data_IF_934280148127
#
_entry.id   IF_934280148127
#
_cell.length_a   1.000
_cell.length_b   1.000
_cell.length_c   1.000
_cell.angle_alpha   90.00
_cell.angle_beta   90.00
_cell.angle_gamma   90.00
#
_symmetry.space_group_name_H-M   'P 1'
#
loop_
_entity.id
_entity.type
_entity.pdbx_description
1 polymer ?
#
# COMPACT_ATOMS: atom_id res chain seq x y z
N UNK A 1 -13.35 -46.12 -27.80
CA UNK A 1 -12.99 -44.87 -27.35
C UNK A 1 -12.82 -43.92 -28.62
N UNK A 2 -13.70 -43.09 -28.40
CA UNK A 2 -13.15 -41.84 -29.99
C UNK A 2 -12.20 -40.60 -29.30
N UNK A 3 -11.01 -40.93 -29.51
CA UNK A 3 -9.62 -40.24 -29.41
C UNK A 3 -10.17 -38.52 -30.10
N UNK A 4 -10.69 -37.97 -29.43
CA UNK A 4 -11.03 -36.29 -29.57
C UNK A 4 -9.93 -35.72 -30.60
N UNK A 5 -10.54 -34.86 -31.16
CA UNK A 5 -9.31 -33.89 -32.35
C UNK A 5 -7.91 -33.71 -31.28
N UNK A 6 -6.99 -33.54 -31.63
CA UNK A 6 -5.62 -33.67 -31.12
C UNK A 6 -5.46 -32.17 -30.54
N UNK A 7 -4.99 -31.70 -29.55
CA UNK A 7 -4.56 -30.52 -29.23
C UNK A 7 -3.65 -29.70 -30.00
N UNK A 8 -3.88 -28.82 -30.35
CA UNK A 8 -3.31 -28.05 -30.97
C UNK A 8 -2.05 -27.12 -30.04
N UNK A 9 -2.17 -26.84 -29.35
CA UNK A 9 -1.06 -26.02 -28.69
C UNK A 9 -0.36 -27.37 -28.02
N UNK A 10 -0.86 -29.04 -27.65
CA UNK A 10 0.33 -29.71 -27.74
C UNK A 10 1.42 -29.53 -28.62
N UNK A 11 0.71 -29.96 -29.78
CA UNK A 11 1.74 -30.02 -30.89
C UNK A 11 2.46 -28.39 -31.64
N UNK A 12 2.29 -27.57 -30.74
CA UNK A 12 2.68 -26.10 -30.79
C UNK A 12 4.43 -25.81 -30.88
N UNK A 13 5.21 -25.76 -31.64
CA UNK A 13 6.77 -25.63 -31.10
C UNK A 13 7.31 -24.96 -29.88
N UNK A 14 6.29 -24.14 -30.08
CA UNK A 14 6.59 -22.77 -28.63
C UNK A 14 5.41 -23.09 -27.62
N UNK A 15 4.77 -24.27 -27.35
CA UNK A 15 4.26 -24.73 -26.31
C UNK A 15 4.44 -24.29 -25.14
N UNK A 16 5.54 -24.32 -25.00
CA UNK A 16 6.07 -23.91 -23.53
C UNK A 16 6.10 -22.51 -23.17
N UNK A 17 6.24 -21.57 -24.14
CA UNK A 17 6.17 -20.21 -24.02
C UNK A 17 4.63 -19.66 -24.04
N UNK A 18 4.31 -20.86 -24.70
CA UNK A 18 2.58 -20.38 -24.69
C UNK A 18 2.44 -20.58 -22.73
N UNK A 19 2.27 -21.57 -22.39
CA UNK A 19 2.14 -21.85 -20.86
C UNK A 19 2.82 -21.16 -20.06
N UNK A 20 4.24 -20.79 -20.06
CA UNK A 20 5.25 -19.99 -19.38
C UNK A 20 4.31 -18.18 -19.19
N UNK A 21 3.92 -18.18 -20.33
CA UNK A 21 3.18 -17.16 -20.17
C UNK A 21 2.38 -16.95 -19.80
N UNK A 22 1.47 -18.07 -19.71
CA UNK A 22 0.09 -18.09 -19.20
C UNK A 22 0.31 -18.13 -17.61
N UNK A 23 1.14 -19.06 -17.30
CA UNK A 23 1.50 -19.32 -15.16
C UNK A 23 1.84 -17.69 -15.38
N UNK A 24 2.97 -16.88 -16.12
CA UNK A 24 2.97 -15.64 -16.24
C UNK A 24 1.68 -14.16 -15.83
N UNK A 25 0.67 -15.06 -15.86
CA UNK A 25 -0.59 -13.68 -15.99
C UNK A 25 -1.49 -13.73 -17.00
N UNK A 26 -0.66 -13.39 -18.42
CA UNK A 26 -1.20 -13.20 -20.00
C UNK A 26 -2.54 -13.74 -20.12
N UNK A 27 -3.40 -12.81 -20.52
CA UNK A 27 -4.70 -12.95 -20.87
C UNK A 27 -4.50 -14.59 -22.32
N UNK A 28 -6.06 -15.19 -22.16
CA UNK A 28 -5.77 -16.01 -23.50
C UNK A 28 -5.94 -15.82 -24.93
N UNK A 29 -6.43 -14.17 -24.56
CA UNK A 29 -6.94 -13.27 -25.95
C UNK A 29 -5.23 -12.64 -26.41
N UNK A 30 -4.45 -12.10 -25.49
CA UNK A 30 -3.23 -11.43 -26.26
C UNK A 30 -2.66 -12.77 -26.87
N UNK A 31 -2.31 -14.29 -25.54
CA UNK A 31 -1.79 -15.48 -26.54
C UNK A 31 -2.67 -16.10 -27.81
N UNK A 32 -3.55 -16.05 -27.69
CA UNK A 32 -4.27 -15.93 -29.09
C UNK A 32 -3.84 -15.34 -30.20
N UNK A 33 -3.65 -14.04 -30.07
CA UNK A 33 -2.94 -12.74 -30.70
C UNK A 33 -1.88 -13.33 -31.35
N UNK A 34 -0.85 -13.48 -30.56
CA UNK A 34 0.57 -14.01 -30.42
C UNK A 34 1.13 -14.84 -31.22
N UNK A 35 -0.16 -15.94 -30.64
CA UNK A 35 0.49 -17.14 -31.42
C UNK A 35 -0.61 -17.70 -32.26
N UNK A 36 -1.15 -16.81 -32.64
CA UNK A 36 -2.44 -17.39 -33.50
C UNK A 36 -2.84 -18.40 -33.73
N UNK A 37 -3.56 -18.36 -31.98
CA UNK A 37 -4.28 -19.46 -31.70
C UNK A 37 -5.63 -19.64 -31.40
N UNK A 38 -6.53 -20.17 -31.31
CA UNK A 38 -7.64 -20.17 -30.54
C UNK A 38 -7.76 -19.85 -29.04
N UNK A 39 -8.18 -19.38 -28.18
CA UNK A 39 -8.37 -18.80 -26.82
C UNK A 39 -9.18 -19.71 -26.06
N UNK A 40 -9.92 -20.53 -26.92
CA UNK A 40 -10.49 -21.74 -26.06
C UNK A 40 -9.67 -22.65 -26.35
N UNK A 41 -8.81 -23.21 -27.57
CA UNK A 41 -7.85 -24.31 -27.53
C UNK A 41 -7.10 -23.74 -26.26
N UNK A 42 -6.08 -22.58 -26.01
CA UNK A 42 -5.05 -22.72 -24.87
C UNK A 42 -6.30 -22.79 -23.64
N UNK A 43 -7.05 -22.40 -23.87
CA UNK A 43 -8.04 -22.16 -21.80
C UNK A 43 -8.20 -24.27 -21.80
N UNK A 44 -8.22 -24.74 -22.76
CA UNK A 44 -8.67 -26.48 -22.46
C UNK A 44 -7.76 -26.74 -22.38
N UNK A 45 -6.53 -26.58 -23.39
CA UNK A 45 -5.38 -26.93 -23.27
C UNK A 45 -4.00 -27.03 -21.70
N UNK A 46 -4.52 -25.76 -21.03
CA UNK A 46 -4.48 -25.05 -19.93
C UNK A 46 -4.81 -26.00 -18.24
N UNK A 47 -6.03 -26.40 -19.01
CA UNK A 47 -7.05 -26.71 -17.74
C UNK A 47 -6.38 -28.52 -17.85
N UNK A 48 -6.79 -29.12 -19.14
CA UNK A 48 -7.07 -30.74 -19.10
C UNK A 48 -5.33 -31.15 -19.37
N UNK A 49 -4.33 -30.48 -19.88
CA UNK A 49 -3.20 -30.91 -20.44
C UNK A 49 -1.67 -30.58 -19.47
N UNK A 50 -1.94 -29.42 -19.09
CA UNK A 50 -1.34 -28.67 -17.82
C UNK A 50 -1.37 -29.32 -16.25
N UNK A 51 -0.54 -30.22 -15.66
CA UNK A 51 -0.71 -30.94 -14.46
C UNK A 51 -0.59 -29.13 -13.15
N UNK A 52 -0.99 -29.59 -12.15
CA UNK A 52 -0.98 -28.63 -11.27
C UNK A 52 0.71 -28.28 -11.20
N UNK A 53 1.54 -29.45 -10.79
CA UNK A 53 3.04 -29.38 -10.99
C UNK A 53 3.98 -28.76 -11.59
N UNK A 54 3.28 -28.89 -13.18
CA UNK A 54 3.89 -28.22 -14.72
C UNK A 54 3.62 -26.76 -14.21
N UNK A 55 2.05 -25.97 -13.61
CA UNK A 55 1.75 -24.57 -13.68
C UNK A 55 2.93 -24.23 -12.33
N UNK A 56 3.12 -25.04 -11.26
CA UNK A 56 4.13 -24.74 -10.56
C UNK A 56 5.32 -24.64 -11.23
N UNK A 57 6.24 -25.44 -11.95
CA UNK A 57 7.22 -25.11 -12.29
C UNK A 57 7.65 -23.94 -13.16
N UNK A 58 6.61 -23.35 -13.90
CA UNK A 58 6.70 -22.40 -14.57
C UNK A 58 6.87 -20.93 -14.18
N UNK A 59 6.15 -20.85 -12.56
CA UNK A 59 6.23 -20.02 -11.97
C UNK A 59 7.33 -19.85 -11.01
N UNK A 60 7.88 -21.16 -10.63
CA UNK A 60 8.90 -20.91 -9.29
C UNK A 60 9.97 -22.58 -9.47
N UNK A 61 10.85 -22.23 -9.66
CA UNK A 61 12.17 -23.61 -9.74
C UNK A 61 12.42 -24.70 -8.83
N UNK A 62 11.99 -25.46 -8.94
CA UNK A 62 12.11 -26.97 -7.94
C UNK A 62 12.43 -26.50 -6.34
N UNK A 63 13.63 -25.97 -6.44
CA UNK A 63 14.58 -25.48 -5.20
C UNK A 63 13.51 -24.52 -4.52
N UNK A 64 12.90 -23.25 -5.45
CA UNK A 64 12.66 -22.34 -4.74
C UNK A 64 11.04 -22.78 -4.14
N UNK A 65 10.36 -23.71 -4.63
CA UNK A 65 8.91 -23.68 -3.97
C UNK A 65 9.47 -24.42 -2.90
N UNK A 66 10.09 -24.97 -2.38
CA UNK A 66 10.51 -25.69 -1.03
C UNK A 66 10.77 -24.55 -0.21
N UNK A 67 11.63 -23.78 -0.44
CA UNK A 67 11.82 -22.25 0.54
C UNK A 67 10.77 -21.42 0.23
N UNK A 68 9.83 -21.38 -0.82
CA UNK A 68 8.57 -20.69 -0.11
C UNK A 68 7.67 -21.36 0.78
N UNK A 69 7.40 -23.12 0.36
CA UNK A 69 6.83 -23.21 1.68
C UNK A 69 7.56 -23.48 2.83
N UNK A 70 8.54 -23.64 2.87
CA UNK A 70 9.28 -23.50 4.34
C UNK A 70 9.26 -21.73 5.01
N UNK A 71 9.59 -20.18 3.94
CA UNK A 71 9.07 -19.26 4.35
C UNK A 71 6.98 -19.19 4.47
N UNK A 72 6.51 -19.89 4.09
CA UNK A 72 5.07 -19.53 4.04
C UNK A 72 4.82 -20.25 6.22
N UNK A 73 5.53 -21.10 6.08
CA UNK A 73 5.19 -21.83 7.34
C UNK A 73 5.86 -21.03 8.43
N UNK A 74 6.93 -20.06 8.42
CA UNK A 74 7.51 -19.06 8.99
C UNK A 74 6.87 -18.01 9.31
N UNK A 75 5.71 -17.84 10.03
CA UNK A 75 4.67 -16.78 10.37
C UNK A 75 5.53 -15.25 10.70
N UNK A 76 6.74 -15.41 11.17
CA UNK A 76 7.95 -14.75 11.57
C UNK A 76 8.35 -13.57 10.90
N UNK A 77 8.29 -13.39 9.38
CA UNK A 77 8.24 -12.70 8.35
C UNK A 77 7.81 -11.36 8.33
N UNK A 78 8.71 -10.82 8.68
CA UNK A 78 8.45 -8.75 8.35
C UNK A 78 7.30 -8.52 7.29
N UNK A 79 6.32 -7.74 7.58
CA UNK A 79 5.50 -6.95 6.33
C UNK A 79 6.11 -6.70 5.67
N UNK A 80 7.40 -6.17 5.66
CA UNK A 80 8.34 -5.72 4.73
C UNK A 80 9.02 -6.48 3.94
N UNK A 81 8.91 -7.60 4.12
CA UNK A 81 9.76 -8.88 3.68
C UNK A 81 8.25 -8.98 2.69
N UNK A 82 7.12 -9.27 3.42
CA UNK A 82 6.29 -9.88 2.04
C UNK A 82 6.08 -9.04 1.22
N UNK A 83 5.96 -7.53 1.40
CA UNK A 83 5.80 -6.42 0.47
C UNK A 83 6.89 -7.00 -0.75
N UNK A 84 8.17 -7.01 -0.54
CA UNK A 84 9.14 -7.31 -1.22
C UNK A 84 8.96 -8.60 -2.05
N UNK A 85 8.67 -9.19 -1.83
CA UNK A 85 8.10 -10.74 -2.12
C UNK A 85 6.69 -10.38 -3.31
N UNK A 86 5.71 -9.93 -2.83
CA UNK A 86 4.85 -9.74 -3.54
C UNK A 86 5.81 -8.34 -4.87
N UNK A 87 6.48 -7.45 -4.96
CA UNK A 87 6.60 -6.69 -5.72
C UNK A 87 7.44 -7.70 -6.67
N UNK A 88 8.33 -8.88 -6.26
CA UNK A 88 9.13 -9.49 -6.82
C UNK A 88 8.51 -10.10 -8.20
N UNK A 89 7.29 -11.00 -7.92
CA UNK A 89 6.31 -11.47 -8.43
C UNK A 89 5.67 -10.33 -9.67
N UNK A 90 4.47 -9.23 -8.94
CA UNK A 90 4.20 -8.23 -9.63
C UNK A 90 4.98 -8.21 -11.05
N UNK A 91 6.55 -7.67 -10.60
CA UNK A 91 7.56 -7.31 -11.75
C UNK A 91 7.39 -8.30 -12.84
N UNK A 92 7.85 -9.72 -12.06
CA UNK A 92 7.54 -10.96 -13.21
C UNK A 92 6.18 -11.02 -13.94
N UNK A 93 5.56 -10.75 -13.32
CA UNK A 93 3.45 -10.78 -14.33
C UNK A 93 4.24 -9.53 -14.96
N UNK A 94 4.05 -8.08 -14.70
CA UNK A 94 4.22 -7.25 -15.77
C UNK A 94 5.41 -7.87 -16.76
N UNK A 95 6.36 -8.20 -16.46
CA UNK A 95 7.22 -8.81 -18.01
C UNK A 95 6.50 -9.81 -18.86
N UNK A 96 5.82 -10.99 -18.42
CA UNK A 96 5.21 -11.54 -18.94
C UNK A 96 3.94 -10.92 -20.11
N UNK A 97 3.03 -10.41 -18.96
CA UNK A 97 1.67 -9.24 -19.69
C UNK A 97 2.22 -8.68 -21.21
N UNK A 98 3.36 -7.87 -20.35
CA UNK A 98 4.12 -7.13 -21.58
C UNK A 98 4.45 -8.07 -23.46
N UNK A 99 5.50 -9.00 -22.85
CA UNK A 99 5.70 -9.67 -23.50
C UNK A 99 5.12 -10.23 -24.31
N UNK A 100 3.69 -11.01 -23.53
CA UNK A 100 2.17 -11.31 -24.23
C UNK A 100 1.46 -10.38 -25.09
N UNK A 101 2.19 -9.45 -25.24
CA UNK A 101 1.06 -8.35 -26.12
C UNK A 101 0.05 -7.57 -24.95
N UNK A 102 -0.63 -7.87 -23.92
CA UNK A 102 -1.89 -7.96 -23.11
C UNK A 102 -1.65 -6.64 -22.24
N UNK A 103 -1.37 -5.06 -23.15
CA UNK A 103 -1.84 -4.26 -22.57
C UNK A 103 -2.23 -3.88 -21.26
N UNK A 104 -3.46 -4.35 -21.74
CA UNK A 104 -4.39 -4.36 -20.55
C UNK A 104 -4.22 -5.10 -19.01
N UNK A 105 -3.83 -5.86 -19.02
CA UNK A 105 -2.97 -6.74 -18.06
C UNK A 105 -2.27 -6.03 -17.28
N UNK A 106 -1.09 -5.50 -18.63
CA UNK A 106 0.68 -4.96 -18.54
C UNK A 106 -0.27 -3.52 -17.10
N UNK A 107 -1.42 -2.51 -17.85
CA UNK A 107 -1.64 -1.80 -17.43
C UNK A 107 -2.34 -1.87 -15.78
N UNK A 108 -2.68 -3.24 -15.67
CA UNK A 108 -3.51 -3.32 -14.26
C UNK A 108 -2.30 -3.69 -13.12
N UNK A 109 -1.14 -4.79 -13.46
CA UNK A 109 -0.14 -5.62 -12.72
C UNK A 109 0.40 -3.80 -12.50
N UNK A 110 0.63 -2.82 -13.49
CA UNK A 110 1.77 -1.67 -12.85
C UNK A 110 0.94 -0.91 -11.90
N UNK A 111 -0.19 -0.68 -11.90
CA UNK A 111 -1.32 0.11 -11.07
C UNK A 111 -0.85 -0.54 -10.05
N UNK A 112 -0.76 -1.95 -9.75
CA UNK A 112 -0.74 -2.48 -8.24
C UNK A 112 0.50 -2.61 -8.22
N UNK A 113 1.76 -3.06 -8.75
CA UNK A 113 3.20 -2.27 -8.46
C UNK A 113 3.15 -1.41 -7.65
N UNK A 114 2.89 0.01 -8.16
CA UNK A 114 2.87 1.26 -8.11
C UNK A 114 2.29 1.44 -6.59
N UNK A 115 1.05 0.72 -5.65
CA UNK A 115 0.53 0.61 -4.89
C UNK A 115 1.29 -0.27 -3.62
N UNK A 116 1.82 -0.94 -4.42
CA UNK A 116 3.37 -1.73 -3.53
C UNK A 116 4.62 -1.42 -3.10
N UNK A 117 4.83 -0.53 -4.38
CA UNK A 117 6.06 0.63 -3.77
C UNK A 117 5.43 1.73 -2.98
N UNK A 118 4.57 1.95 -3.06
CA UNK A 118 4.42 3.46 -2.09
C UNK A 118 4.12 2.89 -0.58
N UNK A 119 3.34 1.62 -0.39
CA UNK A 119 3.47 1.07 0.94
C UNK A 119 4.65 0.88 1.58
N UNK A 120 5.97 0.05 0.67
CA UNK A 120 7.24 -0.08 1.03
C UNK A 120 7.42 1.43 1.56
N UNK A 121 7.63 2.08 0.86
CA UNK A 121 7.78 3.71 1.00
C UNK A 121 7.40 4.16 2.34
N UNK A 122 6.54 4.21 2.62
CA UNK A 122 5.48 4.45 3.73
C UNK A 122 5.83 3.73 4.89
N UNK A 123 6.53 2.57 4.66
CA UNK A 123 6.59 1.19 5.92
C UNK A 123 8.04 1.58 6.09
N UNK A 124 8.79 1.87 4.84
CA UNK A 124 10.96 2.09 5.18
C UNK A 124 11.01 3.58 5.69
N UNK A 125 9.62 4.78 5.29
CA UNK A 125 9.94 5.94 5.74
C UNK A 125 10.48 6.70 4.55
N UNK A 126 10.96 6.28 3.42
CA UNK A 126 11.87 7.08 2.49
C UNK A 126 10.27 7.66 1.24
N UNK A 127 9.16 7.53 1.71
CA UNK A 127 8.02 8.89 1.09
C UNK A 127 7.83 9.90 1.96
N UNK A 128 8.05 9.49 3.44
CA UNK A 128 8.36 10.70 4.35
C UNK A 128 9.44 11.36 4.23
N UNK A 129 10.56 10.72 3.97
CA UNK A 129 11.79 11.43 3.83
C UNK A 129 11.82 12.59 2.19
N UNK A 130 11.09 11.99 0.97
CA UNK A 130 10.95 12.64 0.36
C UNK A 130 9.75 13.56 0.57
N UNK A 131 9.25 13.61 1.48
CA UNK A 131 8.30 15.01 1.62
C UNK A 131 9.11 15.44 2.54
N UNK A 132 9.77 15.38 3.51
CA UNK A 132 10.97 15.95 4.01
C UNK A 132 11.71 16.72 3.64
N UNK A 133 11.57 16.58 2.15
CA UNK A 133 12.57 17.86 0.92
C UNK A 133 11.53 18.79 1.23
N UNK A 134 10.04 18.93 1.59
CA UNK A 134 9.72 20.21 2.19
C UNK A 134 9.96 19.98 3.69
N UNK A 135 10.58 20.79 4.27
CA UNK A 135 11.02 20.69 5.89
C UNK A 135 9.87 21.31 6.42
N UNK A 136 8.37 20.86 6.72
CA UNK A 136 7.57 21.36 7.68
C UNK A 136 7.92 20.97 9.06
N UNK A 137 9.07 21.57 9.52
CA UNK A 137 9.83 21.35 10.60
C UNK A 137 8.29 22.14 11.68
N UNK A 138 7.86 20.80 12.38
CA UNK A 138 6.94 21.53 13.00
C UNK A 138 7.73 21.60 14.35
N UNK A 139 8.60 22.54 14.77
CA UNK A 139 9.25 22.50 16.23
C UNK A 139 8.13 22.71 17.07
N UNK A 140 7.47 21.47 18.01
CA UNK A 140 7.24 21.77 18.79
C UNK A 140 8.07 22.10 19.85
N UNK A 141 8.93 23.21 20.09
CA UNK A 141 9.96 23.34 20.95
C UNK A 141 9.41 23.72 22.34
N UNK A 142 8.88 22.99 23.32
CA UNK A 142 8.33 23.61 24.33
C UNK A 142 9.56 24.21 25.41
N UNK A 143 9.60 25.36 24.90
CA UNK A 143 10.94 26.63 25.04
C UNK A 143 10.46 26.88 26.52
N UNK A 144 8.77 26.68 27.01
CA UNK A 144 8.57 26.50 28.54
C UNK A 144 9.97 25.91 29.97
N UNK A 145 9.95 24.68 29.31
CA UNK A 145 10.97 24.03 29.74
C UNK A 145 12.09 23.75 29.69
N UNK A 146 12.55 24.69 28.70
CA UNK A 146 14.32 24.74 28.28
C UNK A 146 15.06 25.15 29.11
N UNK A 147 15.79 24.64 29.70
CA UNK A 147 17.25 24.79 30.44
C UNK A 147 17.98 26.09 30.27
N UNK A 148 17.53 26.84 28.65
CA UNK A 148 17.98 28.14 28.34
C UNK A 148 17.43 29.11 28.87
N UNK A 149 16.05 28.24 29.20
CA UNK A 149 15.35 29.63 28.91
C UNK A 149 15.09 29.94 30.80
N UNK A 150 15.27 29.33 31.53
CA UNK A 150 15.34 28.91 33.16
C UNK A 150 17.04 29.74 32.82
N UNK A 151 18.16 30.40 32.43
CA UNK A 151 18.78 30.86 32.46
C UNK A 151 18.90 32.19 31.87
N UNK A 152 18.05 32.85 30.91
CA UNK A 152 17.52 33.99 30.41
C UNK A 152 16.82 34.46 31.91
N UNK A 153 15.87 33.76 32.41
CA UNK A 153 14.88 34.27 33.41
C UNK A 153 15.54 35.19 34.97
N UNK A 154 16.65 33.57 34.87
CA UNK A 154 17.35 33.87 36.28
C UNK A 154 18.80 35.46 36.04
N UNK A 155 19.01 35.56 34.58
CA UNK A 155 19.74 36.96 34.08
C UNK A 155 18.77 38.15 33.87
N UNK A 156 17.57 38.22 33.85
CA UNK A 156 16.88 39.26 33.86
C UNK A 156 16.74 39.77 35.31
N UNK A 157 16.27 38.55 36.34
CA UNK A 157 15.72 39.02 37.34
C UNK A 157 17.21 39.40 38.35
N UNK A 158 18.03 39.04 38.24
CA UNK A 158 19.68 39.56 38.77
C UNK A 158 19.85 40.73 38.31
N UNK A 159 19.88 41.19 36.72
CA UNK A 159 19.60 42.33 35.95
C UNK A 159 18.81 43.58 36.95
N UNK A 160 17.45 43.14 37.20
CA UNK A 160 16.55 44.06 38.07
C UNK A 160 16.94 43.90 39.69
N UNK A 161 17.60 43.56 39.92
CA UNK A 161 18.08 43.12 41.09
C UNK A 161 17.98 44.80 41.66
N UNK A 162 18.39 45.53 41.71
CA UNK A 162 18.52 47.26 42.14
C UNK A 162 17.27 48.02 41.93
N UNK A 163 16.16 47.30 40.92
CA UNK A 163 15.07 47.96 40.57
C UNK A 163 13.37 46.86 41.25
N UNK A 164 13.74 46.81 42.55
CA UNK A 164 12.68 45.78 43.25
C UNK A 164 11.23 46.22 42.49
N UNK A 165 10.49 47.43 41.95
CA UNK A 165 9.34 47.89 41.67
C UNK A 165 9.21 47.15 40.05
N UNK A 166 10.52 47.17 39.36
CA UNK A 166 10.65 46.74 38.04
C UNK A 166 10.58 45.37 37.90
N UNK A 167 11.42 44.96 38.88
CA UNK A 167 11.42 43.07 39.26
C UNK A 167 9.78 42.58 39.46
N UNK A 168 9.58 43.27 40.55
CA UNK A 168 7.92 42.86 41.00
C UNK A 168 6.81 42.86 39.47
N UNK A 169 6.73 44.02 38.34
CA UNK A 169 6.46 44.13 37.58
C UNK A 169 6.59 42.57 36.66
N UNK A 170 7.27 42.68 36.22
CA UNK A 170 7.98 41.38 35.53
C UNK A 170 7.45 39.91 35.84
N UNK A 171 7.47 39.94 37.09
CA UNK A 171 7.22 38.79 37.89
C UNK A 171 5.71 38.59 37.25
N UNK A 172 4.52 39.72 37.62
CA UNK A 172 3.44 39.64 37.81
C UNK A 172 3.16 39.71 35.80
N UNK A 173 3.96 39.90 35.23
CA UNK A 173 3.76 38.64 33.82
C UNK A 173 3.86 38.07 33.53
N UNK A 174 5.19 37.58 33.91
CA UNK A 174 5.38 36.16 33.20
C UNK A 174 4.47 35.07 34.06
N UNK A 175 3.86 35.57 35.07
CA UNK A 175 2.77 34.39 36.09
C UNK A 175 1.11 34.57 35.18
N UNK A 176 1.23 35.65 34.17
CA UNK A 176 -0.25 35.78 33.74
C UNK A 176 0.36 35.01 32.44
N UNK A 177 1.58 35.18 31.36
CA UNK A 177 1.49 34.14 30.67
C UNK A 177 1.75 32.78 30.95
N UNK A 178 2.25 32.22 31.96
CA UNK A 178 1.74 31.02 32.54
C UNK A 178 0.74 30.54 32.75
N UNK A 179 -0.33 31.22 33.12
CA UNK A 179 -1.54 31.33 33.05
C UNK A 179 -2.21 30.97 31.89
N UNK A 180 -1.92 31.99 30.89
CA UNK A 180 -2.45 32.10 29.43
C UNK A 180 -2.42 30.76 28.76
N UNK A 181 -0.77 30.29 28.81
CA UNK A 181 -0.45 28.65 27.69
C UNK A 181 -0.96 27.84 28.88
N UNK A 182 -1.79 27.74 30.01
CA UNK A 182 -1.93 26.60 30.35
C UNK A 182 -3.23 26.22 29.92
N UNK A 183 -4.32 27.15 29.31
CA UNK A 183 -5.91 27.39 28.95
C UNK A 183 -5.99 27.40 27.44
N UNK A 184 -4.63 27.11 26.94
CA UNK A 184 -4.89 27.12 25.49
C UNK A 184 -4.64 25.88 24.76
N UNK A 185 -4.96 24.73 25.76
CA UNK A 185 -4.81 23.20 24.92
C UNK A 185 -5.95 23.14 24.72
N UNK A 186 -5.96 22.99 23.53
CA UNK A 186 -7.50 22.66 22.31
C UNK A 186 -7.59 21.16 23.17
N UNK A 187 -8.53 21.06 24.10
CA UNK A 187 -8.90 19.15 23.97
C UNK A 187 -9.74 18.98 23.14
N UNK A 188 -8.96 17.90 22.77
CA UNK A 188 -9.66 17.20 21.17
C UNK A 188 -10.98 17.13 21.08
N UNK A 189 -11.53 17.92 19.99
CA UNK A 189 -12.54 17.86 19.45
C UNK A 189 -13.17 16.28 19.46
N UNK A 190 -13.88 16.77 20.12
CA UNK A 190 -14.71 15.31 20.77
C UNK A 190 -15.09 13.94 19.21
N UNK A 191 -14.78 12.83 19.17
CA UNK A 191 -15.23 12.57 17.80
C UNK A 191 -16.14 12.69 17.14
N UNK A 192 -16.88 13.35 15.91
CA UNK A 192 -18.61 13.38 16.42
C UNK A 192 -19.14 12.22 16.03
N UNK A 193 -19.53 11.91 17.40
CA UNK A 193 -20.47 10.64 16.87
C UNK A 193 -21.81 10.74 16.12
N UNK A 194 -22.13 10.89 15.26
CA UNK A 194 -23.25 10.61 14.25
C UNK A 194 -24.27 9.81 14.41
N UNK A 195 -24.77 10.21 16.14
CA UNK A 195 -26.47 9.10 16.55
C UNK A 195 -27.34 8.71 15.01
N UNK A 196 -26.93 7.27 14.98
CA UNK A 196 -27.88 6.76 14.22
C UNK A 196 -29.10 6.92 14.17
N UNK A 197 -30.24 8.15 13.51
CA UNK A 197 -31.32 8.39 13.70
C UNK A 197 -31.94 7.29 12.64
N UNK A 198 -32.52 6.94 13.22
CA UNK A 198 -33.27 5.93 12.69
C UNK A 198 -34.15 6.46 10.92
N UNK A 199 -33.63 6.66 9.95
CA UNK A 199 -34.74 7.15 8.88
C UNK A 199 -35.85 6.50 8.79
N UNK A 200 -36.88 7.02 8.31
CA UNK A 200 -38.11 6.57 8.74
C UNK A 200 -38.25 5.58 7.21
N UNK A 201 -39.09 4.35 6.93
CA UNK A 201 -38.15 3.39 5.76
C UNK A 201 -38.94 4.69 4.37
N UNK A 202 -38.00 4.78 3.44
CA UNK A 202 -38.30 5.00 2.15
C UNK A 202 -39.42 4.16 1.64
N UNK A 203 -40.97 4.96 1.14
CA UNK A 203 -41.87 4.54 0.56
C UNK A 203 -41.40 3.89 -0.92
N UNK A 204 -41.67 2.35 -0.56
CA UNK A 204 -41.57 1.84 -2.07
C UNK A 204 -42.63 2.49 -3.14
N UNK A 205 -42.12 2.27 -4.70
CA UNK A 205 -43.67 3.39 -5.13
C UNK A 205 -44.19 2.02 -5.50
N UNK A 206 -45.33 2.08 -5.34
CA UNK A 206 -46.33 0.42 -6.07
C UNK A 206 -46.32 0.36 -7.67
N UNK A 207 -46.55 -0.20 -8.11
CA UNK A 207 -46.53 -0.64 -9.46
C UNK A 207 -48.01 -0.13 -10.10
N UNK A 208 -47.94 1.25 -11.27
CA UNK A 208 -48.79 1.60 -11.82
C UNK A 208 -49.47 0.50 -12.30
N UNK A 209 -50.72 0.04 -12.19
CA UNK A 209 -51.58 -1.20 -12.82
C UNK A 209 -52.11 -0.14 -14.31
N UNK A 210 -51.40 -0.23 -14.94
CA UNK A 210 -52.65 0.00 -17.00
C UNK A 210 -53.14 -0.53 -17.07
N UNK A 211 -54.44 -0.15 -17.50
CA UNK A 211 -55.35 -0.52 -18.25
C UNK A 211 -55.09 -0.93 -19.26
#
# INVERSE_FOLDING_TARGET
MKSGPKCTVCSHDERWRIELLRAGGASLDSLATKFGLSKDAIGRHWHNHVSAEMKASYLVGPAQLAELAEKAADEGASVLDHFRAVRTMLMSQLAATTEAGDARGAAIVAGQLVGVLEKIGKVTGEIATIAQGTINVTNNVAIVNSPQFAKVQAAQLAALAPYPEARAAVVAAWRKLDAEGSDERPTGRAPMVIDAVALPPCPVPLPETNA
#
